data_IF_067414633702
#
_entry.id   IF_067414633702
#
_cell.length_a   1.000
_cell.length_b   1.000
_cell.length_c   1.000
_cell.angle_alpha   90.00
_cell.angle_beta   90.00
_cell.angle_gamma   90.00
#
_symmetry.space_group_name_H-M   'P 1'
#
loop_
_entity.id
_entity.type
_entity.pdbx_description
1 polymer ?
#
# COMPACT_ATOMS: atom_id res chain seq x y z
N UNK A 1 11.52 10.79 -2.20
CA UNK A 1 10.36 11.25 -2.77
C UNK A 1 9.05 10.63 -1.67
N UNK A 2 8.02 11.93 -1.39
CA UNK A 2 6.98 11.39 -0.48
C UNK A 2 5.60 11.67 -1.16
N UNK A 3 4.78 11.22 -0.33
CA UNK A 3 3.57 11.38 -0.72
C UNK A 3 2.91 12.11 0.48
N UNK A 4 1.67 12.51 0.35
CA UNK A 4 1.24 13.42 1.51
C UNK A 4 -0.21 12.83 0.92
N UNK A 5 -1.01 12.59 1.55
CA UNK A 5 -2.50 12.21 1.76
C UNK A 5 -3.18 11.91 3.14
N UNK A 6 -4.32 12.70 2.85
CA UNK A 6 -4.98 12.91 4.26
C UNK A 6 -4.32 13.28 5.31
N UNK A 7 -4.05 12.81 6.86
CA UNK A 7 -3.82 13.04 7.67
C UNK A 7 -2.09 12.49 7.51
N UNK A 8 -1.79 11.51 6.39
CA UNK A 8 -0.51 10.36 6.25
C UNK A 8 0.22 10.90 5.83
N UNK A 9 1.95 10.39 6.26
CA UNK A 9 2.90 10.94 5.08
C UNK A 9 3.81 9.67 4.51
N UNK A 10 3.59 8.82 3.32
CA UNK A 10 4.50 8.56 2.91
C UNK A 10 6.02 8.53 2.32
N UNK A 11 6.93 8.01 3.35
CA UNK A 11 8.52 8.02 2.45
C UNK A 11 8.89 7.10 1.78
N UNK A 12 9.31 7.08 0.35
CA UNK A 12 9.13 6.25 -0.02
C UNK A 12 10.64 5.83 0.08
N UNK A 13 11.66 5.98 0.30
CA UNK A 13 13.30 6.16 0.69
C UNK A 13 13.04 4.99 2.01
N UNK A 14 12.21 5.28 2.71
CA UNK A 14 12.04 4.40 4.17
C UNK A 14 11.02 3.27 4.11
N UNK A 15 10.22 3.46 3.65
CA UNK A 15 8.92 2.91 3.29
C UNK A 15 8.74 3.17 4.44
N UNK A 16 8.42 4.01 5.69
CA UNK A 16 7.54 4.52 6.28
C UNK A 16 6.37 5.00 5.82
N UNK A 17 5.00 4.59 6.86
CA UNK A 17 4.26 5.61 6.84
C UNK A 17 3.85 6.35 8.42
N UNK A 18 3.82 8.34 8.16
CA UNK A 18 3.37 9.06 9.40
C UNK A 18 2.43 9.45 9.34
N UNK A 19 1.59 8.89 10.35
CA UNK A 19 0.25 9.62 10.55
C UNK A 19 -0.26 10.12 11.99
N UNK A 20 -0.40 10.82 12.24
CA UNK A 20 -0.79 11.69 13.48
C UNK A 20 1.24 11.86 14.45
N UNK A 21 1.37 11.98 13.56
CA UNK A 21 3.03 11.61 13.84
C UNK A 21 3.66 10.79 14.64
N UNK A 22 2.65 9.34 14.39
CA UNK A 22 3.57 7.99 14.76
C UNK A 22 4.12 7.79 13.25
N UNK A 23 5.03 7.40 13.13
CA UNK A 23 6.01 6.42 12.18
C UNK A 23 5.89 5.09 12.38
N UNK A 24 5.35 4.43 11.46
CA UNK A 24 4.63 2.46 11.03
C UNK A 24 6.11 2.25 9.94
N UNK A 25 6.40 1.70 10.13
CA UNK A 25 7.21 0.83 8.90
C UNK A 25 6.09 0.00 8.32
N UNK A 26 5.95 -0.05 7.23
CA UNK A 26 5.43 -0.85 6.05
C UNK A 26 5.97 -1.96 5.40
N UNK A 27 5.67 -3.19 5.45
CA UNK A 27 6.10 -4.35 5.19
C UNK A 27 6.02 -4.15 3.39
N UNK A 28 7.13 -4.97 2.60
CA UNK A 28 7.07 -4.57 1.35
C UNK A 28 5.66 -4.35 0.24
N UNK A 29 5.51 -5.64 0.72
CA UNK A 29 3.88 -5.60 0.15
C UNK A 29 2.86 -4.57 0.08
N UNK A 30 2.22 -4.31 1.65
CA UNK A 30 2.02 -3.27 1.86
C UNK A 30 2.63 -1.82 1.38
N UNK A 31 3.81 -1.69 1.39
CA UNK A 31 4.20 -0.56 0.77
C UNK A 31 3.67 -0.25 -1.03
N UNK A 32 4.56 -1.43 -1.46
CA UNK A 32 4.46 -1.72 -2.84
C UNK A 32 2.97 -1.27 -3.45
N UNK A 33 2.01 -2.01 -3.02
CA UNK A 33 0.04 -1.42 -2.88
C UNK A 33 -0.06 0.12 -2.37
N UNK A 34 0.76 1.01 -1.68
CA UNK A 34 0.24 1.96 -1.35
C UNK A 34 0.79 2.61 -1.75
N UNK A 35 2.09 2.79 -2.73
CA UNK A 35 2.74 3.23 -3.56
C UNK A 35 2.21 3.27 -5.16
N UNK A 36 1.96 2.06 -5.07
CA UNK A 36 1.16 1.60 -6.81
C UNK A 36 -0.15 2.71 -6.94
N UNK A 37 -1.01 2.67 -5.29
CA UNK A 37 -2.24 3.50 -5.31
C UNK A 37 -2.35 4.88 -5.28
N UNK A 38 -1.30 5.56 -4.80
CA UNK A 38 -0.27 6.79 -4.59
C UNK A 38 -0.17 7.78 -6.38
N UNK A 39 0.75 6.82 -6.87
CA UNK A 39 0.59 7.16 -8.44
C UNK A 39 -0.20 6.66 -9.22
N UNK A 40 -1.15 6.31 -9.08
CA UNK A 40 -2.29 6.13 -10.05
C UNK A 40 -3.59 6.37 -9.46
N UNK A 41 -3.67 7.82 -8.49
CA UNK A 41 -4.34 8.54 -8.41
C UNK A 41 -4.60 9.55 -9.38
N UNK A 42 -6.19 9.68 -9.43
CA UNK A 42 -7.15 9.16 -9.33
C UNK A 42 -8.09 8.03 -9.55
N UNK A 43 -7.55 7.06 -10.58
CA UNK A 43 -7.54 5.59 -11.31
C UNK A 43 -7.70 4.85 -10.62
N UNK A 44 -8.95 3.77 -10.67
CA UNK A 44 -9.04 2.98 -9.94
C UNK A 44 -8.26 1.75 -10.87
N UNK A 45 -7.88 1.35 -9.72
CA UNK A 45 -6.87 -0.29 -10.10
C UNK A 45 -7.60 -1.33 -9.99
N UNK A 46 -7.40 -2.13 -11.05
CA UNK A 46 -8.12 -3.66 -10.99
C UNK A 46 -7.44 -4.19 -10.16
N UNK A 47 -8.46 -5.77 -9.66
CA UNK A 47 -7.76 -6.65 -8.88
C UNK A 47 -6.51 -7.24 -9.63
N UNK A 48 -6.85 -7.47 -11.09
CA UNK A 48 -6.16 -8.84 -11.54
C UNK A 48 -4.66 -8.25 -11.73
N UNK A 49 -4.85 -6.51 -11.87
CA UNK A 49 -3.76 -5.70 -12.19
C UNK A 49 -2.84 -5.50 -11.06
N UNK A 50 -2.96 -5.38 -10.00
CA UNK A 50 -2.62 -4.98 -8.28
C UNK A 50 -1.84 -6.57 -8.21
N UNK A 51 -2.77 -7.82 -8.36
CA UNK A 51 -2.13 -9.35 -8.28
C UNK A 51 -1.38 -9.03 -9.15
N UNK A 52 -0.88 -9.20 -10.39
CA UNK A 52 0.35 -9.11 -10.90
C UNK A 52 1.23 -8.15 -10.91
N UNK A 53 1.29 -6.64 -10.79
CA UNK A 53 2.00 -5.99 -10.42
C UNK A 53 2.91 -6.24 -8.62
N UNK A 54 1.91 -6.94 -7.61
CA UNK A 54 2.34 -7.28 -6.48
C UNK A 54 3.14 -8.49 -6.23
N UNK A 55 2.58 -9.49 -6.82
CA UNK A 55 3.18 -11.39 -7.06
C UNK A 55 3.20 -11.16 -8.38
N UNK A 56 4.43 -11.12 -9.36
CA UNK A 56 5.07 -11.00 -10.44
C UNK A 56 4.77 -13.01 -10.31
N UNK A 57 4.90 -13.22 -11.19
CA UNK A 57 5.31 -14.60 -11.84
C UNK A 57 4.89 -16.11 -10.35
N UNK A 58 3.80 -14.87 -9.62
CA UNK A 58 3.29 -15.87 -8.07
C UNK A 58 1.82 -15.93 -8.16
N UNK A 59 1.38 -17.35 -7.64
CA UNK A 59 0.07 -17.87 -7.84
C UNK A 59 -0.32 -17.62 -6.39
N UNK A 60 -1.25 -16.54 -6.17
CA UNK A 60 -1.88 -16.03 -4.96
C UNK A 60 -2.79 -16.68 -4.90
N UNK A 61 -3.98 -17.22 -3.71
CA UNK A 61 -5.39 -16.78 -3.98
C UNK A 61 -5.76 -15.79 -3.61
N UNK A 62 -7.27 -15.74 -4.12
CA UNK A 62 -7.92 -14.18 -4.62
C UNK A 62 -8.19 -13.69 -3.10
N UNK A 63 -8.23 -14.40 -2.26
CA UNK A 63 -8.33 -13.86 -0.48
C UNK A 63 -6.83 -12.43 -0.50
N UNK A 64 -5.47 -13.05 -1.20
CA UNK A 64 -4.32 -12.53 -0.61
C UNK A 64 -4.50 -10.90 -0.64
N UNK A 65 -5.05 -10.67 -1.39
CA UNK A 65 -5.57 -9.32 -2.08
C UNK A 65 -6.05 -8.33 -0.90
N UNK A 66 -6.93 -9.24 -0.66
CA UNK A 66 -8.48 -8.26 0.35
C UNK A 66 -7.65 -8.42 1.26
N UNK A 67 -7.35 -9.46 1.81
CA UNK A 67 -6.35 -9.56 3.32
C UNK A 67 -5.51 -8.22 3.53
N UNK A 68 -4.23 -8.14 2.08
CA UNK A 68 -3.24 -7.00 2.28
C UNK A 68 -3.91 -5.95 2.27
N UNK A 69 -4.94 -5.42 1.91
CA UNK A 69 -5.60 -4.33 1.81
C UNK A 69 -6.22 -3.83 2.85
N UNK A 70 -6.87 -4.70 3.69
CA UNK A 70 -7.13 -5.08 5.26
C UNK A 70 -6.28 -4.92 6.28
N UNK A 71 -4.99 -5.48 6.09
CA UNK A 71 -4.07 -5.75 6.99
C UNK A 71 -3.37 -4.00 6.98
N UNK A 72 -3.23 -3.41 5.60
CA UNK A 72 -2.74 -2.10 5.19
C UNK A 72 -3.71 -1.06 6.14
N UNK A 73 -4.89 -1.16 5.89
CA UNK A 73 -5.63 -0.34 6.53
C UNK A 73 -6.03 -0.11 7.59
N UNK A 74 -5.87 -1.55 8.36
CA UNK A 74 -5.85 -1.43 9.69
C UNK A 74 -4.43 -0.82 10.35
N UNK A 75 -3.26 -0.93 9.24
CA UNK A 75 -2.21 0.25 9.64
C UNK A 75 -2.40 1.49 9.33
N UNK A 76 -2.86 1.97 8.95
CA UNK A 76 -3.38 3.27 8.32
C UNK A 76 -4.72 4.03 9.16
N UNK A 77 -5.06 3.34 9.97
CA UNK A 77 -6.22 3.74 10.97
C UNK A 77 -5.79 3.82 12.26
N UNK A 78 -4.74 4.20 12.44
CA UNK A 78 -3.76 3.76 13.93
C UNK A 78 -3.92 5.33 14.67
#
# INVERSE_FOLDING_TARGET
MEFQFANARLNVATQCVIIDERSTQLDDRAFMLLHCLLQRRPQVCSHADLVKLLWPNTVVSDWSLPKLVSDLRSQLNR
#
